data_IF_371432547829
#
_entry.id   IF_371432547829
#
_cell.length_a   1.000
_cell.length_b   1.000
_cell.length_c   1.000
_cell.angle_alpha   90.00
_cell.angle_beta   90.00
_cell.angle_gamma   90.00
#
_symmetry.space_group_name_H-M   'P 1'
#
loop_
_entity.id
_entity.type
_entity.pdbx_description
1 polymer ?
#
# COMPACT_ATOMS: atom_id res chain seq x y z
N UNK A 1 -20.94 9.16 12.47
CA UNK A 1 -20.31 8.72 13.99
C UNK A 1 -19.14 9.23 14.24
N UNK A 2 -18.95 10.51 14.99
CA UNK A 2 -17.04 10.64 15.12
C UNK A 2 -16.52 9.81 15.92
N UNK A 3 -15.17 9.81 15.81
CA UNK A 3 -14.24 8.26 16.98
C UNK A 3 -15.01 7.45 16.48
N UNK A 4 -15.72 6.73 15.66
CA UNK A 4 -15.72 5.40 15.32
C UNK A 4 -15.05 4.72 14.06
N UNK A 5 -14.01 4.03 13.92
CA UNK A 5 -13.05 4.00 13.08
C UNK A 5 -14.20 2.33 12.40
N UNK A 6 -14.30 2.22 10.76
CA UNK A 6 -14.74 1.54 9.79
C UNK A 6 -13.60 0.82 9.11
N UNK A 7 -13.79 -0.55 8.84
CA UNK A 7 -13.34 -0.72 7.81
C UNK A 7 -13.44 -0.45 6.60
N UNK A 8 -12.28 0.06 5.31
CA UNK A 8 -12.11 0.57 4.29
C UNK A 8 -11.85 -0.55 3.26
N UNK A 9 -13.45 -0.87 3.15
CA UNK A 9 -13.51 -1.78 1.75
C UNK A 9 -12.97 -0.80 0.53
N UNK A 10 -13.12 -0.16 0.37
CA UNK A 10 -12.77 0.41 -1.23
C UNK A 10 -11.65 0.86 -1.38
N UNK A 11 -10.65 1.35 -0.34
CA UNK A 11 -9.24 1.07 -0.42
C UNK A 11 -9.10 -0.23 -0.41
N UNK A 12 -9.40 -1.38 0.12
CA UNK A 12 -9.18 -2.47 -0.14
C UNK A 12 -9.40 -3.32 -1.47
N UNK A 13 -10.37 -3.05 -2.14
CA UNK A 13 -11.09 -3.67 -3.06
C UNK A 13 -10.61 -3.26 -4.21
N UNK A 14 -10.27 -1.62 -4.34
CA UNK A 14 -9.35 -0.98 -5.41
C UNK A 14 -7.81 -1.10 -5.69
N UNK A 15 -7.34 -1.36 -4.46
CA UNK A 15 -5.69 -1.52 -4.60
C UNK A 15 -5.75 -3.16 -5.14
N UNK A 16 -6.09 -4.11 -3.61
CA UNK A 16 -5.90 -5.29 -4.12
C UNK A 16 -6.84 -6.23 -5.04
N UNK A 17 -8.14 -5.27 -5.02
CA UNK A 17 -9.07 -6.26 -5.74
C UNK A 17 -10.10 -6.94 -5.31
N UNK A 18 -11.16 -6.82 -5.67
CA UNK A 18 -12.60 -7.56 -5.07
C UNK A 18 -12.10 -8.76 -4.11
N UNK A 19 -13.03 -8.72 -3.11
CA UNK A 19 -12.67 -10.41 -2.23
C UNK A 19 -13.85 -11.20 -1.69
N UNK A 20 -14.73 -11.13 -2.42
CA UNK A 20 -15.81 -12.30 -2.83
C UNK A 20 -15.49 -13.38 -3.10
N UNK A 21 -15.97 -15.00 -3.14
CA UNK A 21 -15.06 -16.14 -3.42
C UNK A 21 -15.25 -15.87 -5.43
N UNK A 22 -16.81 -15.44 -5.61
CA UNK A 22 -16.62 -15.30 -7.24
C UNK A 22 -16.06 -14.30 -7.99
N UNK A 23 -15.52 -12.92 -7.14
CA UNK A 23 -14.96 -11.94 -7.55
C UNK A 23 -13.53 -12.46 -7.59
N UNK A 24 -12.90 -14.04 -6.91
CA UNK A 24 -11.61 -14.00 -6.64
C UNK A 24 -10.12 -13.90 -8.17
N UNK A 25 -10.93 -13.72 -8.98
CA UNK A 25 -9.88 -13.07 -10.39
C UNK A 25 -10.06 -11.88 -10.27
N UNK A 26 -10.72 -10.88 -10.30
CA UNK A 26 -10.59 -9.65 -9.99
C UNK A 26 -9.37 -8.80 -9.66
N UNK A 27 -8.67 -8.37 -9.98
CA UNK A 27 -7.29 -7.33 -9.96
C UNK A 27 -7.84 -5.91 -9.54
N UNK A 28 -6.95 -5.58 -8.48
CA UNK A 28 -6.95 -4.22 -8.17
C UNK A 28 -6.14 -3.39 -8.54
N UNK A 29 -5.51 -2.06 -8.17
CA UNK A 29 -4.28 -1.01 -8.63
C UNK A 29 -3.46 -2.60 -8.39
N UNK A 30 -2.48 -2.32 -7.12
CA UNK A 30 -1.52 -3.35 -6.85
C UNK A 30 -1.57 -4.44 -7.03
N UNK A 31 -2.29 -5.80 -8.26
CA UNK A 31 -2.43 -7.02 -8.42
C UNK A 31 -2.43 -6.78 -10.36
N UNK A 32 -2.24 -4.90 -10.72
CA UNK A 32 -1.93 -5.50 -12.10
C UNK A 32 -3.37 -4.51 -12.94
N UNK A 33 -4.39 -3.99 -11.69
CA UNK A 33 -5.13 -3.46 -12.68
C UNK A 33 -5.29 -1.98 -12.62
N UNK A 34 -4.13 -1.12 -13.75
CA UNK A 34 -3.43 -0.37 -13.71
C UNK A 34 -4.44 1.21 -13.34
N UNK A 35 -5.89 1.21 -14.69
CA UNK A 35 -7.10 1.52 -14.79
C UNK A 35 -7.55 1.94 -13.20
N UNK A 36 -7.56 1.44 -11.97
CA UNK A 36 -7.97 1.95 -10.56
C UNK A 36 -6.76 3.21 -10.32
N UNK A 37 -5.81 3.26 -10.95
CA UNK A 37 -5.10 4.29 -10.38
C UNK A 37 -5.25 5.45 -9.83
N UNK A 38 -6.41 5.99 -10.58
CA UNK A 38 -7.46 7.23 -10.05
C UNK A 38 -7.84 7.21 -8.98
N UNK A 39 -8.76 5.70 -8.99
CA UNK A 39 -9.49 5.46 -7.53
C UNK A 39 -8.75 5.08 -6.32
N UNK A 40 -7.49 4.66 -6.84
CA UNK A 40 -6.66 4.38 -5.26
C UNK A 40 -6.31 5.76 -4.97
N UNK A 41 -6.21 6.71 -5.36
CA UNK A 41 -5.71 8.02 -4.79
C UNK A 41 -6.82 8.47 -3.74
N UNK A 42 -7.92 8.15 -4.20
CA UNK A 42 -8.95 8.33 -2.89
C UNK A 42 -8.97 7.52 -1.42
N UNK A 43 -8.41 5.88 -2.12
CA UNK A 43 -8.28 5.35 -0.67
C UNK A 43 -6.23 5.75 0.15
N UNK A 44 -5.62 5.98 -0.66
CA UNK A 44 -4.05 6.55 -0.04
C UNK A 44 -4.36 8.27 0.55
N UNK A 45 -5.74 8.61 0.93
CA UNK A 45 -5.80 9.79 1.65
C UNK A 45 -7.27 9.55 2.51
N UNK A 46 -7.23 8.25 2.79
CA UNK A 46 -7.77 8.23 3.69
C UNK A 46 -9.69 8.17 3.35
N UNK A 47 -10.01 8.15 2.18
CA UNK A 47 -11.50 8.69 1.84
C UNK A 47 -11.75 9.79 2.53
N UNK A 48 -11.20 10.78 2.66
CA UNK A 48 -11.61 12.36 3.09
C UNK A 48 -11.62 13.39 2.55
N UNK A 49 -11.17 13.05 1.29
CA UNK A 49 -10.54 13.93 -0.19
C UNK A 49 -12.40 13.75 -0.61
N UNK A 50 -12.79 15.02 -0.93
CA UNK A 50 -13.77 15.55 -2.35
C UNK A 50 -13.33 15.57 -3.30
N UNK A 51 -14.65 15.95 -4.52
CA UNK A 51 -14.89 15.79 -5.50
C UNK A 51 -13.28 16.26 -5.85
N UNK A 52 -12.98 15.71 -7.39
CA UNK A 52 -12.94 14.77 -8.29
C UNK A 52 -13.02 13.09 -7.40
N UNK A 53 -12.46 13.19 -6.22
CA UNK A 53 -12.63 12.08 -5.07
C UNK A 53 -13.20 11.68 -4.36
N UNK A 54 -13.61 10.00 -4.63
CA UNK A 54 -14.72 9.70 -3.61
C UNK A 54 -14.62 9.68 -2.23
N UNK A 55 -15.59 10.59 -1.80
CA UNK A 55 -15.29 10.77 -0.24
C UNK A 55 -16.09 9.78 0.51
N UNK A 56 -15.77 9.17 1.80
CA UNK A 56 -16.59 7.73 2.55
C UNK A 56 -16.62 8.41 4.28
N UNK A 57 -15.40 9.18 4.34
CA UNK A 57 -15.36 9.78 5.80
C UNK A 57 -14.83 11.03 6.24
N UNK A 58 -15.17 11.60 7.26
CA UNK A 58 -15.00 12.86 7.70
C UNK A 58 -13.92 13.19 8.11
N UNK A 59 -13.24 12.19 8.76
CA UNK A 59 -11.70 12.52 9.35
C UNK A 59 -10.75 11.17 8.85
N UNK A 60 -9.40 10.95 9.20
CA UNK A 60 -9.13 9.60 8.61
C UNK A 60 -8.96 8.77 9.47
N UNK A 61 -9.03 8.87 10.85
CA UNK A 61 -9.08 8.09 12.08
C UNK A 61 -10.47 7.16 12.21
N UNK A 62 -10.97 7.66 10.79
CA UNK A 62 -12.59 6.67 10.54
C UNK A 62 -12.55 5.55 9.77
N UNK A 63 -11.08 5.87 8.63
CA UNK A 63 -11.06 4.54 8.04
C UNK A 63 -9.38 3.52 8.40
N UNK A 64 -9.78 2.19 8.39
CA UNK A 64 -9.33 1.49 8.70
C UNK A 64 -8.52 0.98 7.58
N UNK A 65 -7.32 0.82 7.10
CA UNK A 65 -7.08 0.45 5.96
C UNK A 65 -6.17 -1.10 6.40
N UNK A 66 -7.14 -1.97 5.34
CA UNK A 66 -6.38 -3.24 5.35
C UNK A 66 -6.56 -3.97 4.23
N UNK A 67 -5.56 -5.25 3.61
CA UNK A 67 -5.96 -5.33 2.23
C UNK A 67 -6.75 -7.22 2.91
N UNK A 68 -5.96 -7.37 3.93
CA UNK A 68 -6.61 -8.63 4.54
C UNK A 68 -7.46 -8.50 6.08
N UNK A 69 -7.77 -9.63 6.20
CA UNK A 69 -8.25 -10.06 7.36
C UNK A 69 -8.30 -11.40 8.05
N UNK A 70 -9.29 -12.13 8.87
CA UNK A 70 -9.30 -13.29 9.01
C UNK A 70 -10.46 -13.78 8.24
N UNK A 71 -11.12 -13.06 7.71
CA UNK A 71 -12.25 -13.28 6.72
C UNK A 71 -11.59 -13.18 5.12
N UNK A 72 -12.26 -13.93 4.34
CA UNK A 72 -11.91 -14.35 3.05
C UNK A 72 -10.29 -14.84 2.71
N UNK A 73 -10.26 -14.99 1.57
CA UNK A 73 -8.64 -15.27 1.09
C UNK A 73 -7.57 -14.47 1.59
N UNK A 74 -6.66 -15.02 1.88
CA UNK A 74 -5.37 -14.26 2.32
C UNK A 74 -5.05 -13.43 0.78
N UNK A 75 -4.46 -12.25 1.03
CA UNK A 75 -3.35 -11.66 0.04
C UNK A 75 -2.58 -12.12 -1.10
N UNK A 76 -1.80 -13.41 -0.10
CA UNK A 76 -1.04 -14.66 -0.70
C UNK A 76 -1.59 -15.24 -1.88
N UNK A 77 -3.05 -15.76 -1.38
CA UNK A 77 -3.98 -16.74 -1.81
C UNK A 77 -4.94 -16.07 -3.11
N UNK A 78 -5.42 -14.69 -2.76
CA UNK A 78 -5.94 -13.73 -3.42
C UNK A 78 -4.92 -13.42 -5.21
N UNK A 79 -3.87 -13.12 -4.75
CA UNK A 79 -2.50 -13.75 -5.79
C UNK A 79 -2.68 -14.64 -6.49
N UNK A 80 -2.87 -15.44 -5.72
CA UNK A 80 -2.27 -16.84 -6.41
C UNK A 80 -3.62 -17.01 -7.34
N UNK A 81 -4.99 -17.07 -6.86
CA UNK A 81 -6.10 -16.58 -7.62
C UNK A 81 -5.40 -15.63 -9.40
N UNK A 82 -5.65 -14.44 -9.16
CA UNK A 82 -5.59 -13.37 -10.24
C UNK A 82 -4.33 -12.89 -10.25
N UNK A 83 -3.06 -13.46 -10.13
CA UNK A 83 -1.77 -13.30 -10.95
C UNK A 83 -1.22 -14.51 -11.32
N UNK A 84 -2.11 -15.36 -11.61
CA UNK A 84 -1.82 -16.70 -11.54
C UNK A 84 -0.81 -17.14 -12.98
N UNK A 85 -0.87 -15.64 -13.75
CA UNK A 85 0.63 -16.32 -14.60
C UNK A 85 2.12 -15.51 -14.30
N UNK A 86 2.16 -15.14 -12.67
CA UNK A 86 2.98 -14.38 -12.03
C UNK A 86 4.10 -15.66 -10.78
N UNK A 87 5.36 -15.33 -11.54
CA UNK A 87 6.24 -16.24 -10.39
C UNK A 87 5.77 -15.66 -9.17
N UNK A 88 6.99 -16.63 -8.07
CA UNK A 88 6.58 -16.15 -6.90
C UNK A 88 6.94 -15.31 -6.50
N UNK A 89 8.64 -14.34 -6.65
CA UNK A 89 9.32 -13.48 -7.11
C UNK A 89 8.52 -12.34 -7.06
N UNK A 90 7.39 -12.22 -8.60
CA UNK A 90 6.46 -11.24 -8.58
C UNK A 90 5.48 -10.15 -7.58
N UNK A 91 5.37 -12.21 -6.93
CA UNK A 91 4.05 -12.11 -5.70
C UNK A 91 4.51 -11.30 -4.69
N UNK A 92 5.90 -11.76 -4.36
CA UNK A 92 6.77 -10.99 -3.48
C UNK A 92 6.85 -9.35 -3.50
N UNK A 93 7.41 -9.09 -4.66
CA UNK A 93 7.09 -7.90 -4.87
C UNK A 93 6.12 -6.61 -4.52
N UNK A 94 4.75 -7.46 -5.53
CA UNK A 94 3.48 -6.79 -4.99
C UNK A 94 2.85 -6.88 -3.34
N UNK A 95 3.46 -8.09 -2.68
CA UNK A 95 3.13 -8.01 -0.94
C UNK A 95 3.73 -7.16 -0.72
N UNK A 96 5.11 -6.77 -1.08
CA UNK A 96 5.88 -5.89 -0.28
C UNK A 96 5.12 -4.43 -0.91
N UNK A 97 5.13 -4.37 -2.22
CA UNK A 97 4.25 -3.33 -2.32
C UNK A 97 2.83 -2.76 -1.49
N UNK A 98 2.28 -3.54 -1.41
CA UNK A 98 1.05 -3.87 -0.61
C UNK A 98 1.22 -3.06 0.62
N UNK A 99 2.21 -3.89 1.46
CA UNK A 99 2.99 -3.56 3.33
C UNK A 99 3.34 -2.53 3.12
N UNK A 100 3.82 -1.72 1.60
CA UNK A 100 4.37 -0.38 1.78
C UNK A 100 2.98 0.59 1.78
N UNK A 101 2.14 0.67 1.10
CA UNK A 101 1.03 1.21 0.53
C UNK A 101 -0.06 1.24 1.96
N UNK A 102 -0.36 0.41 2.40
CA UNK A 102 -0.77 0.24 4.03
C UNK A 102 -0.03 1.19 4.64
N UNK A 103 1.54 0.86 4.84
CA UNK A 103 1.96 1.82 5.77
C UNK A 103 2.23 3.48 5.20
N UNK A 104 2.22 3.61 4.25
CA UNK A 104 2.40 5.64 4.01
C UNK A 104 1.06 5.86 3.54
N UNK A 105 0.17 4.83 3.40
CA UNK A 105 -1.25 6.27 3.16
C UNK A 105 -2.30 6.62 4.52
N UNK A 106 -2.75 7.53 4.70
CA UNK A 106 -3.37 8.14 5.50
C UNK A 106 -4.20 7.53 6.28
N UNK A 107 -4.85 7.36 7.68
CA UNK A 107 -5.96 6.67 8.16
C UNK A 107 -4.71 5.91 9.15
N UNK A 108 -6.03 5.08 9.30
CA UNK A 108 -5.30 3.64 10.49
C UNK A 108 -4.98 2.48 10.11
N UNK A 109 -3.90 2.43 9.79
CA UNK A 109 -3.03 1.19 9.13
C UNK A 109 -3.59 -0.28 9.72
N UNK A 110 -4.14 -1.16 9.07
CA UNK A 110 -4.68 -2.34 9.64
C UNK A 110 -3.41 -3.53 8.83
N UNK A 111 -3.38 -4.84 9.91
CA UNK A 111 -2.13 -5.43 9.08
C UNK A 111 -2.96 -7.07 9.42
N UNK A 112 -3.60 -8.12 8.88
CA UNK A 112 -3.87 -9.51 9.48
C UNK A 112 -2.69 -10.18 9.69
N UNK A 113 -2.68 -10.81 11.06
CA UNK A 113 -1.45 -11.52 11.33
C UNK A 113 -0.94 -12.53 10.23
N UNK A 114 0.26 -12.47 9.88
CA UNK A 114 0.83 -13.27 8.90
C UNK A 114 0.71 -12.83 6.99
N UNK A 115 0.31 -11.77 7.04
CA UNK A 115 0.29 -10.87 6.14
C UNK A 115 1.73 -10.13 6.04
N UNK A 116 2.46 -10.03 6.96
CA UNK A 116 4.02 -9.78 6.84
C UNK A 116 5.55 -10.77 6.35
N UNK A 117 4.31 -12.55 6.14
CA UNK A 117 5.06 -13.62 5.69
C UNK A 117 4.75 -14.15 4.66
N UNK A 118 3.53 -13.56 3.84
CA UNK A 118 3.09 -13.63 2.75
C UNK A 118 2.09 -15.50 3.02
N UNK A 119 1.32 -15.02 4.16
CA UNK A 119 0.67 -16.50 4.85
C UNK A 119 -0.58 -16.81 3.44
N UNK A 120 -0.82 -17.77 3.88
CA UNK A 120 -2.05 -18.75 3.08
C UNK A 120 -2.80 -19.51 3.81
N UNK A 121 -3.88 -19.67 3.73
CA UNK A 121 -5.03 -20.56 3.75
C UNK A 121 -5.00 -21.74 3.56
N UNK A 122 -4.19 -22.02 2.05
CA UNK A 122 -4.22 -23.29 0.77
C UNK A 122 -5.60 -23.10 0.06
N UNK A 123 -5.64 -21.22 -0.28
CA UNK A 123 -7.38 -21.00 -1.04
C UNK A 123 -8.24 -21.33 -0.32
N UNK A 124 -8.26 -21.60 1.48
CA UNK A 124 -9.52 -21.25 1.39
C UNK A 124 -10.42 -20.58 1.87
N UNK A 125 -11.52 -19.90 1.10
CA UNK A 125 -11.68 -18.45 1.65
C UNK A 125 -12.59 -18.40 2.82
N UNK A 126 -13.32 -19.30 2.88
CA UNK A 126 -13.62 -19.13 4.72
C UNK A 126 -13.37 -19.83 5.60
N UNK A 127 -12.51 -19.72 6.49
CA UNK A 127 -11.66 -21.28 7.44
C UNK A 127 -12.33 -21.15 8.45
N UNK A 128 -13.17 -20.60 8.95
CA UNK A 128 -13.83 -20.35 10.10
C UNK A 128 -14.14 -21.81 11.26
N UNK A 129 -14.22 -23.04 10.80
CA UNK A 129 -14.29 -23.86 11.00
C UNK A 129 -13.32 -25.03 10.35
N UNK A 130 -12.08 -24.44 9.66
CA UNK A 130 -11.20 -25.15 8.90
C UNK A 130 -9.99 -25.79 10.26
N UNK A 131 -8.99 -26.62 9.89
CA UNK A 131 -8.18 -26.86 10.74
C UNK A 131 -7.54 -26.43 10.82
N UNK A 132 -6.08 -26.63 12.30
CA UNK A 132 -5.01 -25.94 12.05
C UNK A 132 -4.36 -25.84 10.99
N UNK A 133 -3.94 -26.87 10.07
CA UNK A 133 -3.65 -26.85 8.83
C UNK A 133 -4.09 -26.30 8.06
N UNK A 134 -4.70 -25.30 8.38
CA UNK A 134 -5.26 -24.20 7.06
C UNK A 134 -5.13 -22.57 8.34
N UNK A 135 -5.61 -23.22 9.59
CA UNK A 135 -5.59 -21.20 10.05
C UNK A 135 -4.22 -21.55 11.01
N UNK A 136 -3.32 -22.66 11.24
CA UNK A 136 -2.32 -21.87 12.12
C UNK A 136 -1.30 -21.18 11.42
N UNK A 137 -0.46 -19.92 11.84
CA UNK A 137 0.68 -19.48 11.88
C UNK A 137 1.90 -20.16 11.66
N UNK A 138 1.97 -20.33 10.55
CA UNK A 138 3.45 -21.09 10.11
C UNK A 138 4.76 -20.55 10.28
N UNK A 139 5.38 -20.76 11.28
CA UNK A 139 6.70 -20.11 11.30
C UNK A 139 7.63 -20.81 10.33
N UNK A 140 7.78 -21.64 9.70
CA UNK A 140 8.33 -22.23 8.26
C UNK A 140 8.88 -21.17 7.49
N UNK A 141 7.44 -20.71 7.30
CA UNK A 141 6.92 -20.02 6.38
C UNK A 141 7.21 -18.69 6.74
N UNK A 142 7.19 -17.96 7.83
CA UNK A 142 7.93 -17.07 8.73
C UNK A 142 8.94 -17.25 7.87
N UNK A 143 10.01 -17.90 8.75
CA UNK A 143 11.56 -17.90 8.33
C UNK A 143 12.03 -17.92 6.70
N UNK A 144 11.20 -18.96 5.82
CA UNK A 144 11.20 -18.88 4.72
C UNK A 144 10.98 -17.22 3.96
N UNK A 145 10.20 -16.39 4.28
CA UNK A 145 10.16 -15.03 3.96
C UNK A 145 10.34 -14.15 4.69
N UNK A 146 11.99 -14.37 5.60
CA UNK A 146 12.23 -13.74 6.11
C UNK A 146 12.41 -12.24 5.71
N UNK A 147 12.56 -11.99 4.53
CA UNK A 147 12.92 -11.18 3.88
C UNK A 147 11.64 -9.83 3.59
N UNK A 148 10.63 -10.63 3.56
CA UNK A 148 9.00 -9.87 3.79
C UNK A 148 8.94 -9.45 5.43
N UNK A 149 8.81 -10.19 6.22
CA UNK A 149 9.13 -9.79 7.20
C UNK A 149 10.40 -8.08 7.92
N UNK A 150 11.47 -8.26 7.09
CA UNK A 150 11.89 -7.45 7.50
C UNK A 150 11.58 -6.44 6.64
N UNK A 151 11.43 -6.38 5.37
CA UNK A 151 10.51 -5.57 4.62
C UNK A 151 9.46 -4.18 5.46
N UNK A 152 8.67 -5.53 6.32
CA UNK A 152 7.19 -5.12 6.69
C UNK A 152 8.39 -4.26 8.27
N UNK A 153 9.17 -4.87 9.48
CA UNK A 153 9.26 -3.62 10.25
C UNK A 153 10.08 -2.74 9.68
N UNK A 154 10.70 -2.23 8.25
CA UNK A 154 10.97 -1.26 7.87
C UNK A 154 10.18 -0.43 7.48
N UNK A 155 8.96 -0.68 6.64
CA UNK A 155 8.13 -0.03 6.30
C UNK A 155 6.96 0.70 7.52
N UNK A 156 6.99 -0.47 8.66
CA UNK A 156 6.71 0.13 10.08
C UNK A 156 7.07 1.49 10.56
N UNK A 157 8.76 1.01 10.69
CA UNK A 157 9.38 2.39 11.22
C UNK A 157 9.88 3.19 10.19
N UNK A 158 9.64 3.16 9.24
CA UNK A 158 9.40 4.61 8.30
C UNK A 158 8.09 5.28 8.56
N UNK A 159 7.10 4.57 8.37
CA UNK A 159 5.78 5.01 9.47
C UNK A 159 5.83 6.15 10.64
N UNK A 160 5.87 5.26 11.78
CA UNK A 160 6.52 5.45 12.92
C UNK A 160 7.54 7.14 12.73
N UNK A 161 8.27 7.02 12.33
CA UNK A 161 9.56 8.24 11.65
C UNK A 161 8.90 9.71 10.94
N UNK A 162 7.95 9.05 9.91
CA UNK A 162 7.60 9.92 9.02
C UNK A 162 6.16 10.78 9.61
N UNK A 163 6.08 12.12 10.15
CA UNK A 163 4.94 12.22 10.91
C UNK A 163 4.18 12.84 9.71
N UNK A 164 4.15 13.45 8.58
CA UNK A 164 3.40 13.45 7.46
C UNK A 164 2.33 12.09 6.85
N UNK A 165 2.96 10.94 7.25
CA UNK A 165 1.91 9.72 7.29
C UNK A 165 0.54 9.69 8.02
N UNK A 166 0.71 10.80 9.14
CA UNK A 166 -0.59 10.59 10.02
C UNK A 166 -0.88 11.60 10.11
N UNK A 167 -1.64 12.77 9.21
CA UNK A 167 -2.17 14.07 9.38
C UNK A 167 -3.60 13.47 10.21
N UNK A 168 -4.20 14.37 10.96
CA UNK A 168 -5.15 13.83 12.05
C UNK A 168 -6.45 14.72 11.63
N UNK A 169 -6.69 15.31 10.45
CA UNK A 169 -7.93 16.07 10.09
C UNK A 169 -7.97 16.21 8.84
N UNK A 170 -9.27 16.02 7.97
CA UNK A 170 -9.58 16.04 6.67
C UNK A 170 -9.07 17.22 5.95
N UNK A 171 -9.08 18.62 6.93
CA UNK A 171 -8.38 19.79 7.10
C UNK A 171 -7.24 20.26 6.39
N UNK A 172 -6.03 19.44 7.06
CA UNK A 172 -4.66 19.17 6.88
C UNK A 172 -4.90 18.10 5.95
N UNK A 173 -4.88 17.00 5.54
CA UNK A 173 -4.60 16.38 4.14
C UNK A 173 -5.21 17.24 2.94
N UNK A 174 -6.08 17.60 3.13
CA UNK A 174 -6.85 18.42 1.75
C UNK A 174 -5.79 19.60 1.68
N UNK A 175 -5.22 20.42 2.50
CA UNK A 175 -4.15 21.25 2.19
C UNK A 175 -2.73 21.04 2.07
N UNK A 176 -2.43 19.71 2.72
CA UNK A 176 -0.79 19.16 2.35
C UNK A 176 -0.50 18.26 1.70
N UNK A 177 -1.98 17.57 1.40
CA UNK A 177 -1.73 16.36 -0.01
C UNK A 177 -2.05 16.96 -0.92
N UNK A 178 -0.78 16.53 -2.15
CA UNK A 178 -1.22 16.09 -3.54
C UNK A 178 -0.97 15.37 -4.07
N UNK A 179 -2.06 14.82 -4.70
CA UNK A 179 -2.06 13.10 -5.65
C UNK A 179 -2.62 13.31 -6.78
N UNK A 180 -1.91 12.15 -7.79
CA UNK A 180 -2.17 12.05 -9.35
C UNK A 180 -1.48 10.94 -9.84
N UNK A 181 -2.13 11.20 -10.80
CA UNK A 181 -1.57 10.05 -11.98
C UNK A 181 -0.70 10.53 -13.24
N UNK A 182 0.24 9.43 -13.50
CA UNK A 182 0.90 10.03 -14.73
C UNK A 182 0.33 9.08 -15.52
N UNK A 183 1.03 9.79 -16.87
CA UNK A 183 0.72 9.16 -17.94
C UNK A 183 0.78 7.63 -18.24
N UNK A 184 2.06 7.13 -17.35
CA UNK A 184 2.57 5.92 -16.79
C UNK A 184 1.93 4.72 -16.01
N UNK A 185 0.77 5.57 -16.04
CA UNK A 185 -0.12 5.05 -14.33
C UNK A 185 0.58 5.03 -12.97
N UNK A 186 1.36 5.43 -12.96
CA UNK A 186 2.10 5.46 -11.76
C UNK A 186 1.67 6.41 -10.77
N UNK A 187 1.49 6.29 -9.50
CA UNK A 187 0.57 7.19 -8.58
C UNK A 187 1.26 8.21 -7.56
N UNK A 188 1.34 9.12 -7.76
CA UNK A 188 2.15 10.04 -6.63
C UNK A 188 1.29 10.94 -6.12
N UNK A 189 2.15 10.79 -4.77
CA UNK A 189 1.93 10.97 -3.54
C UNK A 189 2.53 11.44 -2.62
N UNK A 190 2.07 13.18 -2.86
CA UNK A 190 3.22 14.07 -2.09
C UNK A 190 2.36 14.85 -0.32
N UNK A 191 3.14 15.16 0.10
CA UNK A 191 3.06 15.79 1.38
C UNK A 191 3.91 16.27 1.88
N UNK A 192 3.41 18.09 2.34
CA UNK A 192 3.97 18.73 2.65
C UNK A 192 4.29 18.85 3.95
N UNK A 193 5.36 18.87 4.70
CA UNK A 193 5.84 18.58 6.29
C UNK A 193 5.79 20.17 6.80
N UNK A 194 6.26 20.54 7.79
CA UNK A 194 5.74 21.42 8.67
C UNK A 194 6.35 22.70 8.18
N UNK A 195 7.95 22.74 7.38
CA UNK A 195 8.12 24.01 6.80
C UNK A 195 7.49 24.29 5.15
N UNK A 196 6.20 23.38 4.88
CA UNK A 196 5.60 23.67 4.28
C UNK A 196 6.50 22.64 2.83
N UNK A 197 6.45 23.61 1.11
CA UNK A 197 7.06 23.24 0.25
C UNK A 197 8.95 22.90 0.38
N UNK A 198 9.58 23.29 1.26
CA UNK A 198 10.34 23.39 1.66
C UNK A 198 11.17 21.93 2.12
N UNK A 199 10.33 21.24 2.93
CA UNK A 199 10.24 20.04 3.52
C UNK A 199 9.45 19.08 2.94
N UNK A 200 9.40 18.17 1.67
CA UNK A 200 8.17 17.32 1.26
C UNK A 200 8.37 15.59 1.02
N UNK A 201 7.54 14.87 1.73
CA UNK A 201 7.73 13.73 1.31
C UNK A 201 6.82 13.85 0.16
N UNK A 202 7.71 12.83 -0.98
CA UNK A 202 7.23 12.07 -1.85
C UNK A 202 7.03 10.98 -2.20
N UNK A 203 5.73 10.15 -2.32
CA UNK A 203 5.35 8.67 -2.54
C UNK A 203 5.61 8.33 -4.37
N UNK A 204 6.01 7.39 -4.73
CA UNK A 204 6.14 7.14 -6.24
C UNK A 204 5.42 5.45 -5.83
N UNK A 205 4.35 5.33 -6.89
CA UNK A 205 3.92 3.73 -6.91
C UNK A 205 4.37 3.19 -7.77
N UNK A 206 4.52 2.54 -8.44
CA UNK A 206 4.84 1.79 -9.78
C UNK A 206 4.21 0.64 -9.96
N UNK A 207 2.88 0.20 -10.09
CA UNK A 207 2.23 -0.86 -10.66
C UNK A 207 2.67 -1.78 -11.57
N UNK A 208 3.65 -0.98 -12.29
CA UNK A 208 3.97 -1.71 -14.00
C UNK A 208 5.16 -3.27 -13.15
N UNK A 209 5.08 -3.99 -14.50
CA UNK A 209 6.41 -4.57 -14.96
C UNK A 209 8.01 -4.58 -15.34
N UNK A 210 7.64 -3.28 -15.23
CA UNK A 210 8.91 -2.31 -15.83
C UNK A 210 9.21 -1.50 -14.55
N UNK A 211 10.87 -0.78 -14.86
CA UNK A 211 11.47 0.21 -14.20
C UNK A 211 11.02 1.96 -14.89
N UNK A 212 10.21 2.87 -13.89
CA UNK A 212 9.71 4.08 -14.26
C UNK A 212 10.79 5.20 -13.87
N UNK A 213 11.56 6.08 -14.37
CA UNK A 213 12.49 6.99 -14.59
C UNK A 213 11.66 8.40 -14.35
N UNK A 214 11.95 9.41 -13.87
CA UNK A 214 11.20 10.19 -14.07
C UNK A 214 12.08 11.42 -13.34
N UNK A 215 12.47 12.79 -13.96
CA UNK A 215 13.27 13.63 -13.98
C UNK A 215 12.57 15.00 -13.17
N UNK A 216 13.16 15.55 -12.41
CA UNK A 216 12.11 16.37 -11.57
C UNK A 216 13.10 18.16 -11.41
N UNK A 217 12.82 18.97 -11.01
CA UNK A 217 13.27 20.49 -10.95
C UNK A 217 14.52 20.54 -9.93
N UNK A 218 13.77 19.69 -8.77
CA UNK A 218 14.96 19.60 -7.68
C UNK A 218 15.07 18.26 -7.33
N UNK A 219 16.16 18.52 -6.39
CA UNK A 219 17.08 16.88 -6.12
C UNK A 219 16.09 16.51 -4.89
N UNK A 220 15.99 15.12 -4.77
CA UNK A 220 15.40 14.47 -4.28
C UNK A 220 16.29 13.21 -3.29
N UNK A 221 15.94 12.93 -2.14
CA UNK A 221 16.78 12.11 -1.37
C UNK A 221 15.63 10.67 -1.56
N UNK A 222 16.04 10.12 -1.40
CA UNK A 222 15.57 8.40 -1.87
C UNK A 222 15.36 8.06 0.12
N UNK A 223 14.62 8.10 0.80
CA UNK A 223 14.35 7.35 2.29
C UNK A 223 13.98 6.28 2.53
N UNK A 224 13.20 5.89 1.55
CA UNK A 224 12.44 4.33 1.35
C UNK A 224 12.57 3.86 0.04
N UNK A 225 13.54 2.52 -0.28
CA UNK A 225 13.32 2.15 -1.43
C UNK A 225 12.48 0.50 -1.66
N UNK A 226 12.61 0.10 -2.55
CA UNK A 226 11.91 -1.04 -2.62
C UNK A 226 12.68 -2.44 -1.53
N UNK A 227 13.93 -2.12 -0.88
CA UNK A 227 14.05 -2.97 -0.28
C UNK A 227 13.96 -2.38 1.40
N UNK A 228 13.20 -1.09 0.97
CA UNK A 228 13.13 -0.44 2.73
C UNK A 228 14.51 0.45 3.15
N UNK A 229 15.24 0.46 2.22
CA UNK A 229 16.81 1.18 2.59
C UNK A 229 16.56 2.68 2.14
N UNK A 230 17.25 3.54 2.89
CA UNK A 230 17.76 5.32 2.76
C UNK A 230 18.73 4.80 1.26
N UNK A 231 18.65 5.93 0.46
CA UNK A 231 19.97 5.94 -0.18
C UNK A 231 20.48 7.37 0.53
N UNK A 232 22.08 7.30 -0.23
CA UNK A 232 23.12 8.54 0.36
C UNK A 232 23.08 9.68 -0.91
N UNK A 233 22.68 10.68 -0.22
CA UNK A 233 22.53 12.02 -1.77
C UNK A 233 21.11 11.99 -2.17
N UNK A 234 21.31 13.14 -2.58
CA UNK A 234 20.02 13.78 -3.84
C UNK A 234 20.11 13.83 -4.97
N UNK A 235 18.70 13.76 -5.79
CA UNK A 235 19.24 12.90 -7.32
C UNK A 235 17.79 13.85 -7.72
N UNK A 236 17.95 14.44 -8.49
CA UNK A 236 17.07 14.91 -9.83
C UNK A 236 16.30 13.89 -10.38
N UNK A 237 16.91 12.92 -10.67
CA UNK A 237 16.82 11.56 -11.29
C UNK A 237 16.29 10.52 -10.87
N UNK A 238 14.98 9.52 -10.80
CA UNK A 238 14.59 9.08 -9.26
C UNK A 238 14.32 7.65 -10.56
N UNK A 239 14.72 6.29 -10.56
CA UNK A 239 14.34 5.60 -10.61
C UNK A 239 13.15 4.56 -9.62
N UNK A 240 12.26 4.15 -10.21
CA UNK A 240 10.95 3.71 -9.23
C UNK A 240 11.15 2.52 -9.88
N UNK A 241 11.49 0.93 -9.42
CA UNK A 241 11.54 -0.15 -9.93
C UNK A 241 10.42 -0.62 -9.99
N UNK A 242 10.07 -2.17 -11.05
CA UNK A 242 8.62 -2.48 -11.47
C UNK A 242 7.97 -2.87 -10.14
N UNK A 243 6.69 -2.96 -9.80
CA UNK A 243 6.37 -3.61 -8.74
C UNK A 243 6.57 -3.36 -7.02
N UNK A 244 6.59 -1.66 -7.14
CA UNK A 244 7.62 -1.38 -5.82
C UNK A 244 6.88 0.43 -5.35
N UNK A 245 6.95 0.28 -4.30
CA UNK A 245 6.80 2.05 -3.97
C UNK A 245 8.43 2.54 -3.31
N UNK A 246 8.44 3.86 -4.04
CA UNK A 246 9.58 4.54 -3.52
C UNK A 246 9.11 5.83 -2.74
N UNK A 247 9.90 6.20 -1.36
CA UNK A 247 9.46 7.41 -0.80
C UNK A 247 10.46 7.81 -0.29
N UNK A 248 10.49 9.26 -1.18
CA UNK A 248 11.42 10.67 -1.24
C UNK A 248 11.37 11.68 -0.42
N UNK A 249 12.49 12.50 0.14
CA UNK A 249 12.18 13.62 0.94
C UNK A 249 12.79 14.73 0.02
N UNK A 250 12.77 15.89 0.44
CA UNK A 250 13.17 17.20 -0.16
C UNK A 250 13.71 17.56 1.12
#
# INVERSE_FOLDING_TARGET
MPHIGHFNDYFRDVIKGKTSESEKYERGYATGKWENAFASLAGLTANVLDTPHYKRFFSPDQSINGFETHDNSTVWDKMHACCNNEDRATRIRRQKMMIAITMVSQGVPFVHAGFEFCDTKKDNHNSYNAPDEINRMDWERMEYYQEVVKYFRKATALRRSVSEFCLKTALEINEKVKVWVADDQSVFYDIAGSKGNAETIRVMINPSTGDRFYSFDEKWQVIFDENGNSQTGKSNHVCVPALSLIVCKR
#
